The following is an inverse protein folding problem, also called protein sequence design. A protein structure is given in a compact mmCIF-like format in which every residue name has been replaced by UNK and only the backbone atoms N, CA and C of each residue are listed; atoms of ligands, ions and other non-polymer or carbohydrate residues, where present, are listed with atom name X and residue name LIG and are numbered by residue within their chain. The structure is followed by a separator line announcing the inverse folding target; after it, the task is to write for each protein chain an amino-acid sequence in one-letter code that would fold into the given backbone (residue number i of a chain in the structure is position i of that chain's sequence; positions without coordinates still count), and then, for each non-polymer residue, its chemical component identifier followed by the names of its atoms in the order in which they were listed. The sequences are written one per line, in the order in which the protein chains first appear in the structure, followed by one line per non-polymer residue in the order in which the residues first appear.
data_IF_511002204909
#
_entry.id   IF_511002204909
#
_cell.length_a   1.000
_cell.length_b   1.000
_cell.length_c   1.000
_cell.angle_alpha   90.00
_cell.angle_beta   90.00
_cell.angle_gamma   90.00
#
_symmetry.space_group_name_H-M   'P 1'
#
loop_
_entity.id
_entity.type
_entity.pdbx_description
1 polymer ?
#
# COMPACT_ATOMS: atom_id res chain seq x y z
N UNK A 1 -8.41 16.45 -15.14
CA UNK A 1 -7.50 16.10 -13.65
C UNK A 1 -8.16 15.22 -12.91
N UNK A 2 -6.90 14.46 -13.08
CA UNK A 2 -6.57 13.29 -12.57
C UNK A 2 -7.73 12.48 -11.84
N UNK A 3 -8.25 11.47 -12.43
CA UNK A 3 -8.68 10.15 -11.85
C UNK A 3 -7.98 9.46 -10.93
N UNK A 4 -7.66 10.16 -9.43
CA UNK A 4 -7.04 9.33 -8.85
C UNK A 4 -7.49 8.17 -8.05
N UNK A 5 -7.87 7.33 -9.50
CA UNK A 5 -8.20 6.02 -8.51
C UNK A 5 -7.83 5.66 -7.01
N UNK A 6 -8.26 6.11 -6.06
CA UNK A 6 -7.10 5.97 -4.85
C UNK A 6 -7.40 4.23 -4.87
N UNK A 7 -6.10 3.43 -4.94
CA UNK A 7 -6.10 2.33 -4.42
C UNK A 7 -6.58 1.77 -2.94
N UNK A 8 -6.71 2.59 -2.32
CA UNK A 8 -7.64 2.37 -1.36
C UNK A 8 -9.02 1.68 -1.37
N UNK A 9 -9.60 2.97 -2.12
CA UNK A 9 -11.02 2.12 -2.81
C UNK A 9 -11.17 1.26 -3.07
N UNK A 10 -9.99 0.37 -3.61
CA UNK A 10 -10.05 -0.77 -4.79
C UNK A 10 -9.44 -1.92 -3.53
N UNK A 11 -9.06 -1.57 -2.52
CA UNK A 11 -8.45 -2.84 -1.56
C UNK A 11 -8.66 -1.69 0.09
N UNK A 12 -10.43 -2.11 0.46
CA UNK A 12 -10.50 -2.13 1.33
C UNK A 12 -10.17 -2.62 2.35
N UNK A 13 -9.16 -4.23 1.70
CA UNK A 13 -8.30 -4.97 3.28
C UNK A 13 -7.10 -4.56 3.63
N UNK A 14 -6.75 -3.22 3.01
CA UNK A 14 -5.01 -2.64 2.92
C UNK A 14 -5.18 -1.19 3.53
N UNK A 15 -4.44 -1.21 4.19
CA UNK A 15 -4.14 0.28 4.86
C UNK A 15 -2.83 0.77 3.76
N UNK A 16 -3.22 2.00 2.96
CA UNK A 16 -2.13 2.92 2.59
C UNK A 16 -1.62 4.06 3.67
N UNK A 17 -0.15 3.57 3.85
CA UNK A 17 0.19 4.89 4.56
C UNK A 17 0.84 5.49 3.75
N UNK A 18 0.61 6.98 3.65
CA UNK A 18 1.61 8.17 2.75
C UNK A 18 2.73 8.07 3.18
N UNK A 19 4.48 8.30 2.78
CA UNK A 19 5.13 8.37 4.00
C UNK A 19 6.10 9.08 3.27
N UNK A 20 6.95 9.87 3.89
CA UNK A 20 7.67 11.52 3.50
C UNK A 20 8.68 11.21 2.98
N UNK A 21 9.06 11.69 2.06
CA UNK A 21 10.51 11.82 1.68
C UNK A 21 11.39 11.58 2.58
N UNK A 22 12.41 10.50 2.48
CA UNK A 22 13.36 10.14 3.50
C UNK A 22 13.10 9.16 4.32
N UNK A 23 11.88 8.99 4.51
CA UNK A 23 11.36 8.07 6.08
C UNK A 23 11.77 6.55 5.48
N UNK A 24 11.37 6.48 4.24
CA UNK A 24 11.84 5.01 3.51
C UNK A 24 13.13 5.15 3.01
N UNK A 25 14.61 4.97 3.23
CA UNK A 25 15.68 5.34 2.75
C UNK A 25 16.14 4.33 1.63
N UNK A 26 15.33 3.99 1.03
CA UNK A 26 15.17 3.53 -0.57
C UNK A 26 14.51 4.34 -1.29
N UNK A 27 13.45 5.39 -0.74
CA UNK A 27 12.25 6.36 -1.61
C UNK A 27 11.24 5.63 -1.81
N UNK A 28 10.75 5.02 -0.84
CA UNK A 28 9.12 4.49 -1.14
C UNK A 28 8.13 6.22 -0.64
N UNK A 29 7.51 5.84 -1.19
CA UNK A 29 6.22 7.08 -1.02
C UNK A 29 4.55 6.08 -0.09
N UNK A 30 4.80 5.03 -0.23
CA UNK A 30 3.68 4.48 0.03
C UNK A 30 4.08 3.16 1.44
N UNK A 31 3.45 2.90 2.65
CA UNK A 31 3.40 1.88 2.82
C UNK A 31 1.76 1.22 2.98
N UNK A 32 2.35 -0.26 2.73
CA UNK A 32 1.05 -0.89 2.96
C UNK A 32 0.69 -1.96 3.95
N UNK A 33 0.15 -2.26 4.36
CA UNK A 33 -0.55 -3.34 6.03
C UNK A 33 -1.86 -3.79 5.23
N UNK A 34 -1.88 -4.88 5.21
CA UNK A 34 -2.98 -5.68 5.48
C UNK A 34 -3.94 -4.91 6.85
N UNK A 35 -5.61 -5.00 6.57
CA UNK A 35 -6.09 -4.84 7.86
C UNK A 35 -6.23 -5.92 8.69
N UNK A 36 -6.26 -5.94 10.19
CA UNK A 36 -6.33 -7.12 11.00
C UNK A 36 -4.91 -7.67 11.31
N UNK A 37 -3.60 -6.97 10.07
CA UNK A 37 -2.55 -7.57 10.83
C UNK A 37 -1.10 -6.50 10.54
N UNK A 38 -0.21 -5.97 11.28
CA UNK A 38 0.57 -4.96 10.66
C UNK A 38 1.70 -5.98 10.23
N UNK A 39 1.45 -7.14 9.73
CA UNK A 39 2.55 -7.99 8.96
C UNK A 39 1.89 -8.73 8.27
N UNK A 40 2.50 -9.09 6.64
CA UNK A 40 3.64 -8.55 6.41
C UNK A 40 3.40 -6.83 5.74
N UNK A 41 4.17 -5.76 5.75
CA UNK A 41 3.92 -4.79 5.17
C UNK A 41 4.77 -4.24 3.93
N UNK A 42 4.44 -4.04 2.95
CA UNK A 42 5.12 -3.96 1.62
C UNK A 42 5.18 -2.39 1.26
N UNK A 43 6.50 -1.92 1.03
CA UNK A 43 6.83 -0.47 0.73
C UNK A 43 6.74 -0.22 -1.13
N UNK A 44 6.23 0.67 -1.02
CA UNK A 44 5.61 1.22 -2.83
C UNK A 44 6.34 2.52 -2.90
N UNK A 45 6.89 2.40 -4.03
CA UNK A 45 7.37 3.63 -4.88
C UNK A 45 7.06 4.72 -5.20
N UNK A 46 5.51 4.24 -6.29
CA UNK A 46 4.71 5.08 -6.89
C UNK A 46 3.25 3.87 -7.04
N UNK A 47 2.09 5.05 -7.59
CA UNK A 47 1.10 4.29 -7.15
C UNK A 47 0.70 2.88 -7.91
N UNK A 48 0.75 3.23 -9.03
CA UNK A 48 1.14 1.34 -9.70
C UNK A 48 1.76 0.51 -9.03
N UNK A 49 2.96 0.78 -8.38
CA UNK A 49 3.33 -0.19 -7.38
C UNK A 49 2.58 -0.63 -5.92
N UNK A 50 1.74 0.44 -5.49
CA UNK A 50 0.87 0.34 -4.42
C UNK A 50 0.14 -0.66 -4.82
N UNK A 51 -0.45 -0.07 -6.05
CA UNK A 51 -1.98 -1.38 -6.17
C UNK A 51 -1.38 -2.84 -6.80
N UNK A 52 -0.07 -3.11 -7.37
CA UNK A 52 0.24 -4.21 -7.51
C UNK A 52 0.56 -4.98 -6.02
N UNK A 53 1.10 -4.25 -4.90
CA UNK A 53 1.66 -4.80 -3.66
C UNK A 53 0.19 -4.92 -2.82
N UNK A 54 -0.85 -3.66 -3.14
CA UNK A 54 -2.25 -4.40 -2.41
C UNK A 54 -3.34 -5.53 -2.83
N UNK A 55 -2.76 -5.88 -4.15
CA UNK A 55 -3.52 -6.92 -4.84
C UNK A 55 -2.94 -8.29 -3.97
N UNK A 56 -1.60 -7.80 -3.92
CA UNK A 56 -0.80 -9.49 -2.85
C UNK A 56 -1.18 -9.73 -1.72
N UNK A 57 -1.15 -8.91 -1.25
CA UNK A 57 -1.59 -8.15 0.42
C UNK A 57 -3.04 -9.01 0.32
N UNK A 58 -4.06 -8.30 -0.25
CA UNK A 58 -5.22 -8.51 -0.57
C UNK A 58 -5.64 -10.30 -0.64
N UNK A 59 -5.05 -11.08 -1.19
CA UNK A 59 -4.90 -12.28 -1.22
C UNK A 59 -4.00 -13.16 0.13
N UNK A 60 -3.25 -12.51 0.77
CA UNK A 60 -3.10 -13.43 2.09
C UNK A 60 -3.89 -13.49 2.80
N UNK A 61 -4.29 -14.77 3.40
CA UNK A 61 -5.04 -15.42 3.95
C UNK A 61 -5.02 -14.51 5.39
N UNK A 62 -6.24 -14.01 5.85
CA UNK A 62 -6.16 -12.66 6.69
C UNK A 62 -6.40 -13.93 8.04
N UNK A 63 -5.60 -13.39 9.28
CA UNK A 63 -5.56 -13.66 10.86
C UNK A 63 -7.33 -13.88 10.97
#
# INVERSE_FOLDING_TARGET
MTDRQDPAARHPDVRFARMAPGEHGRGAIWRLTPKGADSPAMYARTDAQADRYAETLARLPQP
#
